data_IF_101801081302
#
_entry.id   IF_101801081302
#
_cell.length_a   1.000
_cell.length_b   1.000
_cell.length_c   1.000
_cell.angle_alpha   90.00
_cell.angle_beta   90.00
_cell.angle_gamma   90.00
#
_symmetry.space_group_name_H-M   'P 1'
#
loop_
_entity.id
_entity.type
_entity.pdbx_description
1 polymer ?
#
# COMPACT_ATOMS: atom_id res chain seq x y z
N UNK A 1 6.33 14.93 -11.02
CA UNK A 1 5.68 15.64 -11.45
C UNK A 1 6.63 16.98 -12.17
N UNK A 2 6.07 16.64 -14.04
CA UNK A 2 6.46 17.67 -14.90
C UNK A 2 5.73 18.53 -15.43
N UNK A 3 6.52 20.10 -15.88
CA UNK A 3 5.54 21.01 -15.97
C UNK A 3 4.84 20.79 -17.62
N UNK A 4 5.05 19.79 -18.44
CA UNK A 4 4.72 19.41 -19.31
C UNK A 4 3.28 18.11 -19.29
N UNK A 5 3.52 17.71 -18.42
CA UNK A 5 2.62 16.47 -17.89
C UNK A 5 1.02 16.53 -18.56
N UNK A 6 0.25 15.60 -19.12
CA UNK A 6 -1.09 15.70 -19.39
C UNK A 6 -2.30 14.72 -18.84
N UNK A 7 -2.93 15.20 -18.38
CA UNK A 7 -3.72 14.57 -17.57
C UNK A 7 -5.43 14.85 -17.62
N UNK A 8 -6.54 14.04 -17.67
CA UNK A 8 -7.99 13.93 -18.25
C UNK A 8 -8.09 14.04 -16.67
N UNK A 9 -9.53 15.28 -16.51
CA UNK A 9 -10.30 15.85 -15.43
C UNK A 9 -11.54 14.44 -15.53
N UNK A 10 -12.12 14.23 -14.09
CA UNK A 10 -13.30 13.43 -13.80
C UNK A 10 -14.01 14.27 -12.72
N UNK A 11 -15.09 13.88 -12.45
CA UNK A 11 -15.91 14.86 -11.20
C UNK A 11 -16.11 13.65 -10.55
N UNK A 12 -15.06 13.88 -9.08
CA UNK A 12 -14.84 13.35 -8.00
C UNK A 12 -14.32 14.23 -7.11
N UNK A 13 -14.60 13.91 -5.70
CA UNK A 13 -13.98 14.07 -4.19
C UNK A 13 -12.46 14.07 -4.23
N UNK A 14 -11.82 15.07 -3.53
CA UNK A 14 -10.28 15.01 -3.50
C UNK A 14 -9.92 14.29 -2.25
N UNK A 15 -8.94 13.76 -2.57
CA UNK A 15 -8.55 12.55 -1.25
C UNK A 15 -8.12 13.61 -0.23
N UNK A 16 -7.82 12.82 0.92
CA UNK A 16 -7.17 13.57 1.65
C UNK A 16 -5.28 13.62 1.57
N UNK A 17 -4.96 14.23 2.43
CA UNK A 17 -3.26 14.46 2.56
C UNK A 17 -2.64 13.22 2.20
N UNK A 18 -3.03 12.35 3.72
CA UNK A 18 -2.40 11.16 3.98
C UNK A 18 -3.08 10.24 3.36
N UNK A 19 -3.95 10.01 1.90
CA UNK A 19 -4.58 9.43 1.53
C UNK A 19 -3.38 7.99 1.07
N UNK A 20 -3.41 6.91 1.58
CA UNK A 20 -2.49 5.70 0.84
C UNK A 20 -1.92 5.96 -0.56
N UNK A 21 -2.81 6.20 -1.69
CA UNK A 21 -2.53 6.45 -2.69
C UNK A 21 -1.45 7.97 -2.72
N UNK A 22 -1.32 8.35 -2.10
CA UNK A 22 -0.45 9.57 -2.31
C UNK A 22 0.81 9.00 -2.03
N UNK A 23 0.69 8.32 -0.64
CA UNK A 23 1.64 7.63 -0.26
C UNK A 23 2.78 6.24 -0.36
N UNK A 24 1.87 5.82 -1.71
CA UNK A 24 2.63 4.43 -2.22
C UNK A 24 3.86 3.78 -2.05
N UNK A 25 4.86 4.86 -1.87
CA UNK A 25 6.24 3.88 -1.95
C UNK A 25 6.20 3.58 -0.28
N UNK A 26 5.98 4.10 0.43
CA UNK A 26 5.51 3.70 2.06
C UNK A 26 5.20 1.82 2.34
N UNK A 27 4.05 1.76 1.38
CA UNK A 27 3.69 0.51 1.28
C UNK A 27 3.71 -0.35 -0.04
N UNK A 28 4.71 -0.12 -0.54
CA UNK A 28 5.48 -0.56 -1.75
C UNK A 28 7.08 -1.32 -1.47
N UNK A 29 7.53 -1.02 0.02
CA UNK A 29 8.67 -1.50 0.39
C UNK A 29 8.78 -1.87 1.80
N UNK A 30 7.90 -3.21 0.84
CA UNK A 30 8.16 -4.90 2.05
C UNK A 30 9.74 -5.53 1.71
N UNK A 31 10.91 -5.04 2.36
CA UNK A 31 11.84 -5.92 2.36
C UNK A 31 11.38 -7.00 3.67
N UNK A 32 10.26 -7.69 2.81
CA UNK A 32 10.03 -9.05 3.44
C UNK A 32 11.24 -10.53 3.32
N UNK A 33 12.01 -10.38 4.91
CA UNK A 33 12.58 -11.45 4.37
C UNK A 33 11.41 -12.81 4.34
N UNK A 34 11.32 -13.39 2.98
CA UNK A 34 10.66 -14.54 2.67
C UNK A 34 10.67 -15.54 3.78
N UNK A 35 11.61 -15.82 4.53
CA UNK A 35 11.60 -16.87 5.55
C UNK A 35 10.95 -16.35 7.27
N UNK A 36 10.57 -15.09 7.11
CA UNK A 36 9.92 -14.58 8.72
C UNK A 36 8.38 -15.73 9.20
N UNK A 37 7.50 -15.86 7.81
CA UNK A 37 6.53 -16.97 7.64
C UNK A 37 6.85 -18.59 8.08
N UNK A 38 8.29 -18.91 8.48
CA UNK A 38 8.57 -19.92 8.58
C UNK A 38 8.61 -20.16 10.10
N UNK A 39 9.00 -19.07 10.89
CA UNK A 39 9.04 -19.30 12.14
C UNK A 39 7.87 -18.70 12.63
N UNK A 40 6.32 -19.56 12.68
CA UNK A 40 5.21 -19.92 13.14
C UNK A 40 5.12 -20.46 14.65
N UNK A 41 5.18 -19.53 15.05
CA UNK A 41 4.65 -19.61 16.97
C UNK A 41 3.61 -20.33 17.05
N UNK A 42 2.99 -21.82 16.91
CA UNK A 42 2.09 -22.30 16.83
C UNK A 42 0.27 -21.01 16.77
N UNK A 43 0.08 -20.58 15.59
CA UNK A 43 -1.10 -20.30 14.91
C UNK A 43 -2.36 -21.20 14.85
N UNK A 44 -2.81 -21.66 15.83
CA UNK A 44 -4.13 -22.13 16.09
C UNK A 44 -5.41 -21.04 15.73
N UNK A 45 -5.55 -21.56 13.91
CA UNK A 45 -6.82 -20.67 14.02
C UNK A 45 -7.71 -21.80 13.70
N UNK A 46 -8.50 -21.30 14.91
CA UNK A 46 -10.09 -21.73 15.40
C UNK A 46 -11.16 -21.61 14.83
N UNK A 47 -11.08 -20.59 13.65
CA UNK A 47 -12.15 -19.67 13.42
C UNK A 47 -12.55 -19.32 11.86
N UNK A 48 -11.43 -20.54 11.35
CA UNK A 48 -11.59 -20.47 9.59
C UNK A 48 -12.83 -20.82 9.08
#
# INVERSE_FOLDING_TARGET
>A
HDADMKYDLILSSPKKFDDELHHSSHFMNFSNEENSDTFSTDREDRFS
#
